data_IF_252253513601
#
_entry.id   IF_252253513601
#
_cell.length_a   1.000
_cell.length_b   1.000
_cell.length_c   1.000
_cell.angle_alpha   90.00
_cell.angle_beta   90.00
_cell.angle_gamma   90.00
#
_symmetry.space_group_name_H-M   'P 1'
#
loop_
_entity.id
_entity.type
_entity.pdbx_description
1 polymer ?
#
# COMPACT_ATOMS: atom_id res chain seq x y z
N UNK A 1 2.27 -11.55 -35.25
CA UNK A 1 1.17 -12.56 -34.75
C UNK A 1 0.08 -11.41 -34.49
N UNK A 2 -0.81 -11.36 -35.96
CA UNK A 2 -1.94 -10.53 -36.16
C UNK A 2 -2.86 -11.39 -35.40
N UNK A 3 -3.95 -10.93 -34.30
CA UNK A 3 -4.54 -11.74 -32.97
C UNK A 3 -5.95 -11.68 -34.02
N UNK A 4 -6.91 -12.77 -34.33
CA UNK A 4 -7.89 -12.91 -35.31
C UNK A 4 -8.87 -12.41 -34.70
N UNK A 5 -9.12 -11.32 -33.65
CA UNK A 5 -10.07 -11.10 -33.38
C UNK A 5 -10.13 -9.48 -32.81
N UNK A 6 -11.58 -8.85 -33.29
CA UNK A 6 -11.38 -7.56 -33.03
C UNK A 6 -11.26 -6.80 -32.22
N UNK A 7 -10.58 -5.59 -31.37
CA UNK A 7 -10.40 -5.28 -30.18
C UNK A 7 -12.34 -5.03 -29.39
N UNK A 8 -12.44 -5.28 -28.30
CA UNK A 8 -13.91 -5.15 -27.39
C UNK A 8 -14.86 -6.45 -27.38
N UNK A 9 -13.90 -7.37 -28.56
CA UNK A 9 -14.74 -8.73 -28.70
C UNK A 9 -15.23 -9.49 -26.93
N UNK A 10 -16.12 -9.93 -27.04
CA UNK A 10 -16.69 -10.26 -25.59
C UNK A 10 -16.05 -11.53 -25.00
N UNK A 11 -15.33 -12.55 -25.45
CA UNK A 11 -13.86 -13.32 -25.36
C UNK A 11 -12.68 -12.49 -25.01
N UNK A 12 -12.67 -11.31 -25.34
CA UNK A 12 -11.15 -11.04 -24.83
C UNK A 12 -11.20 -9.39 -23.88
N UNK A 13 -9.99 -8.77 -23.36
CA UNK A 13 -10.11 -7.90 -22.62
C UNK A 13 -10.66 -7.00 -23.32
N UNK A 14 -11.16 -5.88 -22.53
CA UNK A 14 -12.05 -4.94 -22.98
C UNK A 14 -11.45 -3.68 -23.96
N UNK A 15 -11.70 -3.14 -24.64
CA UNK A 15 -11.23 -1.74 -25.52
C UNK A 15 -9.99 -0.81 -24.29
N UNK A 16 -10.70 -0.66 -23.46
CA UNK A 16 -10.22 0.29 -22.38
C UNK A 16 -9.19 -0.05 -21.61
N UNK A 17 -9.27 -1.12 -20.97
CA UNK A 17 -8.02 -2.16 -20.60
C UNK A 17 -7.06 -2.62 -21.47
N UNK A 18 -7.47 -2.73 -22.48
CA UNK A 18 -6.45 -3.56 -23.98
C UNK A 18 -5.50 -1.73 -24.10
N UNK A 19 -6.22 -0.90 -24.14
CA UNK A 19 -5.41 0.06 -24.97
C UNK A 19 -4.65 0.76 -23.43
N UNK A 20 -4.65 0.55 -22.24
CA UNK A 20 -4.23 0.90 -20.74
C UNK A 20 -2.96 0.18 -20.65
N UNK A 21 -3.44 -1.12 -21.07
CA UNK A 21 -2.03 -2.12 -20.85
C UNK A 21 -1.08 -2.02 -22.17
N UNK A 22 -1.60 -2.27 -23.19
CA UNK A 22 -0.78 -1.41 -24.55
C UNK A 22 -0.06 0.26 -24.15
N UNK A 23 -0.71 0.55 -23.47
CA UNK A 23 -0.02 2.38 -23.19
C UNK A 23 1.26 1.84 -21.91
N UNK A 24 0.47 1.32 -20.99
CA UNK A 24 1.75 0.80 -20.32
C UNK A 24 3.05 0.38 -20.60
N UNK A 25 2.81 -0.93 -21.35
CA UNK A 25 3.75 -1.44 -22.20
C UNK A 25 4.91 -0.64 -23.32
N UNK A 26 4.38 0.24 -23.72
CA UNK A 26 4.70 1.70 -24.07
C UNK A 26 5.96 1.90 -23.46
N UNK A 27 4.92 2.78 -22.48
CA UNK A 27 5.64 4.05 -21.45
C UNK A 27 6.92 2.24 -20.86
N UNK A 28 6.96 1.63 -20.57
CA UNK A 28 7.98 1.11 -19.54
C UNK A 28 8.86 0.44 -20.65
N UNK A 29 9.11 0.36 -22.04
CA UNK A 29 9.61 0.13 -22.97
C UNK A 29 10.32 1.17 -23.83
N UNK A 30 10.28 2.59 -22.92
CA UNK A 30 10.92 3.98 -22.96
C UNK A 30 10.07 4.72 -24.25
N UNK A 31 9.41 4.64 -24.55
CA UNK A 31 8.49 5.57 -25.68
C UNK A 31 8.87 7.09 -25.50
N UNK A 32 8.71 7.69 -26.62
CA UNK A 32 8.80 9.01 -27.04
C UNK A 32 7.58 9.50 -26.29
N UNK A 33 8.24 10.95 -25.50
CA UNK A 33 7.01 12.02 -25.44
C UNK A 33 5.48 12.06 -26.44
N UNK A 34 5.81 12.34 -27.68
CA UNK A 34 4.75 12.29 -28.39
C UNK A 34 3.60 10.96 -28.18
N UNK A 35 5.01 9.42 -28.48
CA UNK A 35 4.24 8.23 -28.78
C UNK A 35 3.31 8.40 -26.91
N UNK A 36 3.96 8.72 -26.00
CA UNK A 36 3.03 8.54 -24.95
C UNK A 36 2.07 9.35 -24.63
N UNK A 37 1.99 10.35 -25.15
CA UNK A 37 0.85 11.18 -24.63
C UNK A 37 -0.57 10.71 -26.33
N UNK A 38 0.05 10.59 -27.08
CA UNK A 38 -0.78 9.77 -27.95
C UNK A 38 -1.76 8.34 -27.26
N UNK A 39 -0.99 7.62 -26.72
CA UNK A 39 -1.56 6.58 -26.38
C UNK A 39 -1.84 6.31 -24.93
N UNK A 40 -1.71 7.79 -24.40
CA UNK A 40 -2.06 7.72 -23.08
C UNK A 40 -3.65 8.86 -23.60
N UNK A 41 -3.64 9.25 -24.26
CA UNK A 41 -5.34 10.18 -24.42
C UNK A 41 -6.01 9.15 -25.07
N UNK A 42 -5.72 8.19 -25.77
CA UNK A 42 -6.47 7.23 -26.59
C UNK A 42 -7.01 5.87 -25.41
N UNK A 43 -6.43 5.70 -23.94
CA UNK A 43 -6.45 4.87 -22.78
C UNK A 43 -7.44 5.71 -22.13
N UNK A 44 -7.24 6.94 -21.61
CA UNK A 44 -7.92 7.79 -20.72
C UNK A 44 -9.43 8.04 -21.70
N UNK A 45 -9.54 7.74 -23.10
CA UNK A 45 -10.77 8.07 -23.78
C UNK A 45 -11.58 7.10 -23.50
N UNK A 46 -11.24 5.97 -23.80
CA UNK A 46 -12.18 3.76 -23.44
C UNK A 46 -12.51 3.91 -22.17
N UNK A 47 -11.40 4.61 -21.38
CA UNK A 47 -11.91 4.31 -19.57
C UNK A 47 -13.02 4.82 -19.31
N UNK A 48 -13.01 6.19 -19.78
CA UNK A 48 -13.94 6.81 -19.65
C UNK A 48 -15.37 6.83 -20.40
N UNK A 49 -15.18 5.64 -21.39
CA UNK A 49 -16.40 5.25 -21.65
C UNK A 49 -16.61 3.81 -21.89
N UNK A 50 -15.81 3.33 -20.42
CA UNK A 50 -16.18 1.62 -20.11
C UNK A 50 -17.66 0.82 -19.97
N UNK A 51 -18.21 2.03 -18.70
CA UNK A 51 -19.28 1.62 -18.30
C UNK A 51 -20.04 1.99 -19.10
N UNK A 52 -20.58 2.14 -20.37
CA UNK A 52 -21.40 2.73 -21.38
C UNK A 52 -21.14 1.55 -22.58
N UNK A 53 -19.83 0.85 -22.36
CA UNK A 53 -20.30 -0.61 -23.30
C UNK A 53 -20.96 -1.59 -22.84
N UNK A 54 -21.30 -2.23 -23.72
CA UNK A 54 -22.25 -4.19 -23.52
C UNK A 54 -21.14 -4.80 -22.63
N UNK A 55 -20.08 -4.52 -22.44
CA UNK A 55 -19.10 -5.76 -22.23
C UNK A 55 -19.58 -6.54 -20.83
N UNK A 56 -19.66 -7.92 -20.79
CA UNK A 56 -19.92 -8.33 -19.40
C UNK A 56 -19.12 -8.15 -18.40
N UNK A 57 -17.32 -7.87 -18.28
CA UNK A 57 -16.67 -7.88 -17.44
C UNK A 57 -16.36 -6.28 -17.45
N UNK A 58 -17.00 -5.13 -17.60
CA UNK A 58 -16.88 -4.14 -17.63
C UNK A 58 -16.35 -3.26 -17.06
N UNK A 59 -16.86 -3.71 -15.24
CA UNK A 59 -16.54 -3.33 -14.26
C UNK A 59 -15.52 -3.64 -13.73
N UNK A 60 -15.15 -4.60 -13.81
CA UNK A 60 -13.37 -5.32 -13.34
C UNK A 60 -12.56 -4.96 -14.53
N UNK A 61 -12.82 -4.75 -15.30
CA UNK A 61 -11.76 -4.34 -16.40
C UNK A 61 -11.71 -2.84 -16.48
N UNK A 62 -12.47 -2.53 -15.76
CA UNK A 62 -12.57 -0.70 -15.72
C UNK A 62 -11.67 -0.66 -14.52
N UNK A 63 -12.17 -0.94 -13.18
CA UNK A 63 -10.94 -1.22 -12.46
C UNK A 63 -9.98 -1.53 -12.14
N UNK A 64 -9.65 -2.54 -13.07
CA UNK A 64 -8.41 -2.70 -13.37
C UNK A 64 -7.78 -1.71 -14.05
N UNK A 65 -8.72 -1.02 -15.51
CA UNK A 65 -7.47 -0.20 -15.81
C UNK A 65 -7.59 1.21 -15.01
N UNK A 66 -8.36 1.60 -14.30
CA UNK A 66 -8.63 2.85 -13.28
C UNK A 66 -7.49 2.60 -12.45
N UNK A 67 -7.07 1.07 -11.56
CA UNK A 67 -5.59 0.75 -10.88
C UNK A 67 -4.19 1.50 -11.95
N UNK A 68 -4.45 0.39 -12.84
CA UNK A 68 -3.45 1.03 -13.87
C UNK A 68 -2.81 2.33 -13.83
N UNK A 69 -3.55 3.24 -14.49
CA UNK A 69 -3.89 4.52 -14.73
C UNK A 69 -3.63 5.23 -13.58
N UNK A 70 -3.74 4.73 -12.49
CA UNK A 70 -3.22 5.39 -11.06
C UNK A 70 -2.18 5.69 -10.72
N UNK A 71 -1.63 3.91 -10.82
CA UNK A 71 -0.02 3.49 -10.99
C UNK A 71 1.08 4.19 -11.38
N UNK A 72 0.52 4.73 -13.08
CA UNK A 72 0.69 5.33 -13.97
C UNK A 72 1.19 6.56 -13.54
N UNK A 73 0.31 7.17 -12.82
CA UNK A 73 0.29 8.74 -12.57
C UNK A 73 1.13 9.12 -11.44
N UNK A 74 0.53 7.83 -10.47
CA UNK A 74 1.73 7.90 -9.24
C UNK A 74 3.43 7.69 -9.74
N UNK A 75 3.74 7.24 -10.91
CA UNK A 75 5.22 6.82 -10.56
C UNK A 75 5.86 7.87 -11.76
N UNK A 76 4.63 8.68 -12.19
CA UNK A 76 5.02 10.11 -13.25
C UNK A 76 5.36 11.10 -12.05
N UNK A 77 4.84 11.13 -10.56
CA UNK A 77 4.70 12.27 -9.57
C UNK A 77 3.28 13.57 -10.06
N UNK A 78 2.83 12.59 -10.75
CA UNK A 78 0.99 12.98 -11.44
C UNK A 78 -0.22 12.83 -10.31
N UNK A 79 0.21 13.17 -8.85
CA UNK A 79 -0.51 12.84 -7.72
C UNK A 79 -2.01 12.76 -7.82
N UNK A 80 -2.41 13.96 -8.35
CA UNK A 80 -4.04 14.71 -8.64
C UNK A 80 -4.46 13.72 -9.28
N UNK A 81 -3.74 12.97 -10.70
CA UNK A 81 -4.26 12.03 -11.40
C UNK A 81 -4.43 10.60 -10.83
N UNK A 82 -3.18 10.68 -10.06
CA UNK A 82 -3.21 9.26 -9.61
C UNK A 82 -4.25 9.05 -8.65
N UNK A 83 -4.70 10.27 -8.03
CA UNK A 83 -5.50 10.26 -6.70
C UNK A 83 -6.99 9.99 -7.34
N UNK A 84 -7.40 10.63 -8.79
CA UNK A 84 -8.73 10.99 -9.00
C UNK A 84 -9.02 9.39 -9.84
N UNK A 85 -7.80 8.58 -10.63
CA UNK A 85 -8.51 7.30 -11.24
C UNK A 85 -8.13 6.13 -9.84
N UNK A 86 -7.34 6.57 -8.86
CA UNK A 86 -7.83 5.34 -7.67
C UNK A 86 -9.38 6.39 -7.06
N UNK A 87 -9.50 6.85 -7.06
CA UNK A 87 -11.19 7.34 -6.40
C UNK A 87 -12.19 6.56 -7.26
N UNK A 88 -11.86 6.54 -8.52
CA UNK A 88 -13.03 5.50 -9.48
C UNK A 88 -12.63 4.46 -9.48
N UNK A 89 -11.32 4.27 -9.50
CA UNK A 89 -11.44 2.24 -8.98
C UNK A 89 -12.21 1.99 -7.84
N UNK A 90 -12.09 3.07 -6.54
CA UNK A 90 -12.79 2.41 -5.36
C UNK A 90 -14.39 2.00 -5.45
N UNK A 91 -14.95 3.60 -6.27
CA UNK A 91 -16.38 3.67 -6.91
C UNK A 91 -16.73 2.70 -7.70
N UNK A 92 -15.91 2.24 -8.41
CA UNK A 92 -16.20 0.59 -9.42
C UNK A 92 -16.35 -0.71 -8.29
N UNK A 93 -15.20 -0.71 -7.76
CA UNK A 93 -15.14 -1.63 -6.59
C UNK A 93 -16.12 -2.32 -5.44
N UNK A 94 -16.48 -0.88 -5.60
CA UNK A 94 -17.99 -0.70 -4.14
C UNK A 94 -19.08 -0.95 -5.44
N UNK A 95 -19.41 -0.50 -6.33
CA UNK A 95 -20.23 -0.19 -6.99
C UNK A 95 -20.28 -2.20 -7.65
N UNK A 96 -19.30 -2.71 -7.55
CA UNK A 96 -19.27 -3.60 -8.12
C UNK A 96 -20.05 -4.69 -7.00
N UNK A 97 -20.08 -4.32 -5.69
CA UNK A 97 -20.12 -5.63 -4.45
C UNK A 97 -18.91 -5.71 -4.28
N UNK A 98 -17.56 -5.49 -4.88
CA UNK A 98 -16.25 -6.57 -4.23
C UNK A 98 -15.94 -6.87 -2.99
N UNK A 99 -16.81 -5.65 -2.56
CA UNK A 99 -16.33 -5.98 -0.97
C UNK A 99 -16.79 -6.94 -0.03
N UNK A 100 -17.83 -7.13 -0.52
CA UNK A 100 -19.01 -8.83 -0.26
C UNK A 100 -18.87 -9.52 -0.62
N UNK A 101 -18.21 -9.95 -1.31
CA UNK A 101 -17.82 -11.15 -1.89
C UNK A 101 -17.75 -12.50 -0.70
N UNK A 102 -17.95 -13.87 -1.00
CA UNK A 102 -17.81 -14.55 -0.25
C UNK A 102 -18.33 -14.63 1.44
N UNK A 103 -19.62 -13.24 1.93
CA UNK A 103 -20.15 -13.28 2.88
C UNK A 103 -20.56 -13.98 3.63
N UNK A 104 -20.49 -14.46 4.58
CA UNK A 104 -21.01 -15.81 5.76
C UNK A 104 -21.42 -14.91 6.56
N UNK A 105 -22.40 -13.45 6.30
CA UNK A 105 -23.57 -13.21 7.27
C UNK A 105 -24.84 -13.39 6.81
N UNK A 106 -25.75 -13.64 7.57
CA UNK A 106 -27.12 -14.03 7.64
C UNK A 106 -27.78 -12.89 6.70
N UNK A 107 -27.17 -11.48 6.63
CA UNK A 107 -27.41 -10.30 6.65
C UNK A 107 -27.34 -9.99 5.25
N UNK A 108 -27.27 -10.70 3.97
CA UNK A 108 -26.91 -10.97 2.83
C UNK A 108 -28.32 -10.75 2.29
N UNK A 109 -29.11 -10.24 2.50
CA UNK A 109 -30.07 -9.41 2.25
C UNK A 109 -29.72 -8.51 1.36
N UNK A 110 -29.10 -8.60 -0.33
CA UNK A 110 -29.03 -7.41 -1.24
C UNK A 110 -29.45 -6.53 -0.91
N UNK A 111 -28.64 -5.33 -0.41
CA UNK A 111 -29.75 -3.80 -0.26
C UNK A 111 -30.65 -3.50 -1.54
N UNK A 112 -31.21 -4.45 -2.74
CA UNK A 112 -31.81 -4.35 -3.91
C UNK A 112 -33.00 -4.67 -2.79
N UNK A 113 -33.44 -4.96 -1.87
CA UNK A 113 -34.88 -5.56 -1.73
C UNK A 113 -35.80 -4.21 -1.14
N UNK A 114 -35.42 -2.92 -1.08
CA UNK A 114 -36.73 -1.80 -0.77
C UNK A 114 -36.15 -0.66 -1.34
N UNK A 115 -35.18 -0.49 -2.17
CA UNK A 115 -35.57 0.29 -3.33
C UNK A 115 -35.39 -0.85 -4.56
N UNK A 116 -36.88 -0.29 -5.61
CA UNK A 116 -36.70 -1.17 -6.63
C UNK A 116 -36.24 -0.64 -7.86
N UNK A 117 -34.28 -1.09 -8.20
CA UNK A 117 -33.73 -1.64 -9.08
C UNK A 117 -32.38 -1.44 -8.54
N UNK A 118 -32.18 -3.26 -8.73
CA UNK A 118 -30.47 -3.36 -8.74
C UNK A 118 -30.29 -4.62 -8.03
N UNK A 119 -30.01 -5.94 -8.51
CA UNK A 119 -29.44 -6.98 -7.49
C UNK A 119 -27.78 -6.66 -7.50
N UNK A 120 -26.83 -7.27 -7.32
CA UNK A 120 -25.22 -6.81 -7.23
C UNK A 120 -25.22 -6.53 -9.11
N UNK A 121 -24.60 -5.31 -9.61
CA UNK A 121 -24.33 -5.14 -10.65
C UNK A 121 -23.23 -6.54 -11.30
N UNK A 122 -22.92 -7.30 -10.60
CA UNK A 122 -22.25 -8.26 -11.15
C UNK A 122 -22.57 -9.41 -10.98
N UNK A 123 -22.82 -10.60 -12.25
CA UNK A 123 -22.97 -11.95 -12.25
C UNK A 123 -22.06 -12.43 -11.10
N UNK A 124 -22.32 -13.80 -10.89
CA UNK A 124 -21.79 -14.99 -9.55
C UNK A 124 -20.48 -14.86 -10.58
N UNK A 125 -19.20 -15.16 -9.92
CA UNK A 125 -17.86 -15.39 -10.57
C UNK A 125 -18.34 -16.83 -11.24
N UNK A 126 -18.09 -16.97 -12.73
CA UNK A 126 -17.50 -17.68 -13.76
C UNK A 126 -16.96 -19.31 -13.20
N UNK A 127 -16.14 -18.53 -13.07
CA UNK A 127 -15.11 -20.38 -12.02
C UNK A 127 -14.38 -19.21 -10.79
N UNK A 128 -13.34 -20.50 -10.63
CA UNK A 128 -12.29 -20.34 -9.38
C UNK A 128 -11.40 -18.97 -9.92
N UNK A 129 -10.92 -18.62 -10.75
CA UNK A 129 -9.60 -18.19 -11.71
C UNK A 129 -10.52 -15.74 -11.65
N UNK A 130 -12.03 -15.97 -12.27
CA UNK A 130 -12.83 -15.40 -11.94
C UNK A 130 -13.18 -14.92 -10.65
N UNK A 131 -13.13 -15.89 -10.08
CA UNK A 131 -13.17 -15.10 -8.35
C UNK A 131 -12.53 -14.80 -7.58
N UNK A 132 -10.80 -15.52 -7.84
CA UNK A 132 -9.65 -14.81 -7.88
C UNK A 132 -9.28 -13.17 -8.13
N UNK A 133 -9.70 -13.49 -9.71
CA UNK A 133 -9.60 -11.79 -10.07
C UNK A 133 -10.50 -10.89 -9.26
N UNK A 134 -11.17 -10.90 -8.84
CA UNK A 134 -12.44 -9.98 -8.01
C UNK A 134 -12.20 -9.73 -6.39
N UNK A 135 -11.56 -10.94 -6.02
CA UNK A 135 -11.12 -11.02 -4.87
C UNK A 135 -9.03 -10.10 -4.55
N UNK A 136 -8.88 -10.57 -5.18
CA UNK A 136 -7.44 -9.70 -5.83
C UNK A 136 -7.73 -8.47 -6.09
N UNK A 137 -8.51 -7.69 -7.00
CA UNK A 137 -9.20 -6.58 -7.78
C UNK A 137 -9.13 -5.66 -6.47
N UNK A 138 -10.49 -6.42 -5.56
CA UNK A 138 -11.03 -5.80 -4.64
C UNK A 138 -9.35 -5.34 -3.16
N UNK A 139 -8.62 -6.42 -3.12
CA UNK A 139 -7.29 -5.96 -1.87
C UNK A 139 -6.47 -5.04 -2.65
N UNK A 140 -6.36 -5.07 -4.19
CA UNK A 140 -5.50 -4.32 -4.96
C UNK A 140 -5.95 -3.13 -4.22
N UNK A 141 -7.09 -2.35 -4.72
CA UNK A 141 -8.03 -0.98 -4.69
C UNK A 141 -7.46 -0.53 -3.33
N UNK A 142 -7.90 -1.14 -2.51
CA UNK A 142 -7.88 -1.18 -0.82
C UNK A 142 -6.50 -0.99 -0.28
N UNK A 143 -5.59 -2.09 -0.91
CA UNK A 143 -4.19 -1.45 0.15
C UNK A 143 -3.51 -0.58 -0.84
N UNK A 144 -3.86 0.11 -1.75
CA UNK A 144 -3.58 1.37 -2.98
C UNK A 144 -3.88 2.19 -2.07
N UNK A 145 -5.19 2.23 -1.93
CA UNK A 145 -5.92 3.71 -1.20
C UNK A 145 -5.19 3.96 0.32
N UNK A 146 -5.08 2.85 0.90
CA UNK A 146 -4.41 2.57 2.25
C UNK A 146 -3.10 3.48 2.53
N UNK A 147 -2.05 3.28 1.45
CA UNK A 147 -0.74 3.73 1.28
C UNK A 147 -0.75 5.06 0.79
N UNK A 148 -1.33 5.10 -0.17
CA UNK A 148 -1.51 6.49 -1.45
C UNK A 148 -1.95 7.51 -0.16
N UNK A 149 -3.09 7.10 0.74
CA UNK A 149 -4.06 7.79 1.13
C UNK A 149 -2.58 8.74 2.49
N UNK A 150 -1.59 7.91 3.09
CA UNK A 150 -1.07 8.53 4.19
C UNK A 150 0.28 9.03 3.53
N UNK A 151 0.78 8.66 2.02
CA UNK A 151 1.86 9.38 1.72
C UNK A 151 1.49 10.95 1.19
N UNK A 152 0.35 11.02 0.28
CA UNK A 152 0.15 12.02 -0.46
C UNK A 152 -1.20 13.11 0.11
N UNK A 153 -1.73 12.61 1.47
CA UNK A 153 -2.56 13.42 2.27
C UNK A 153 -3.74 12.73 1.49
N UNK A 154 -5.02 12.31 2.55
CA UNK A 154 -5.53 11.61 2.58
C UNK A 154 -7.18 11.46 1.69
N UNK A 155 -7.17 9.98 1.35
CA UNK A 155 -8.55 10.39 0.42
C UNK A 155 -9.18 10.63 1.13
N UNK A 156 -10.41 11.78 1.06
CA UNK A 156 -11.73 11.71 0.93
C UNK A 156 -12.73 10.59 0.94
N UNK A 157 -11.96 9.17 0.67
CA UNK A 157 -12.46 8.11 0.65
C UNK A 157 -13.46 7.70 1.72
N UNK A 158 -14.28 8.56 2.47
CA UNK A 158 -15.32 7.97 3.47
C UNK A 158 -16.14 6.82 3.13
N UNK A 159 -15.67 6.28 1.97
CA UNK A 159 -15.83 4.54 1.74
C UNK A 159 -15.17 3.81 2.68
N UNK A 160 -13.96 3.81 2.87
CA UNK A 160 -13.61 2.91 3.58
C UNK A 160 -13.33 3.05 5.17
N UNK A 161 -13.48 4.33 5.71
CA UNK A 161 -14.00 4.22 6.49
C UNK A 161 -15.66 3.77 7.25
N UNK A 162 -16.82 4.27 6.31
CA UNK A 162 -17.85 3.94 6.47
C UNK A 162 -18.01 1.99 6.10
N UNK A 163 -17.65 1.70 5.46
CA UNK A 163 -17.40 0.04 4.90
C UNK A 163 -16.18 -0.75 5.64
N UNK A 164 -15.93 -0.44 6.64
CA UNK A 164 -14.40 -1.11 6.89
C UNK A 164 -15.12 -1.99 8.05
N UNK A 165 -16.17 -1.81 9.12
CA UNK A 165 -16.99 -2.53 9.69
C UNK A 165 -17.80 -3.34 8.55
N UNK A 166 -17.95 -3.19 7.39
CA UNK A 166 -18.40 -4.14 5.89
C UNK A 166 -17.67 -4.44 5.13
N UNK A 167 -17.07 -4.95 4.88
CA UNK A 167 -16.00 -5.32 4.55
C UNK A 167 -15.59 -6.81 4.61
N UNK A 168 -16.40 -7.73 3.81
CA UNK A 168 -16.72 -9.29 4.21
C UNK A 168 -16.02 -9.85 3.30
N UNK A 169 -15.45 -9.26 2.04
CA UNK A 169 -14.55 -9.97 1.27
C UNK A 169 -13.57 -10.91 1.92
N UNK A 170 -12.84 -11.93 2.20
CA UNK A 170 -11.74 -13.11 2.79
C UNK A 170 -10.75 -12.65 2.10
N UNK A 171 -9.67 -12.52 3.18
CA UNK A 171 -8.42 -11.92 2.67
C UNK A 171 -8.31 -13.23 1.06
N UNK A 172 -6.76 -12.55 0.17
CA UNK A 172 -6.87 -12.98 -1.30
C UNK A 172 -6.04 -14.34 -1.04
N UNK A 173 -5.84 -15.64 -1.87
CA UNK A 173 -4.97 -16.57 -2.13
C UNK A 173 -3.87 -15.91 -3.23
N UNK A 174 -2.98 -16.77 -3.38
CA UNK A 174 -2.34 -16.71 -4.65
C UNK A 174 -3.50 -16.68 -5.73
N UNK A 175 -2.66 -16.36 -7.08
CA UNK A 175 -3.69 -16.60 -8.26
C UNK A 175 -3.47 -17.98 -8.81
N UNK A 176 -2.55 -18.66 -8.39
CA UNK A 176 -2.02 -20.02 -8.39
C UNK A 176 -3.21 -21.28 -7.77
N UNK A 177 -3.49 -20.74 -6.83
CA UNK A 177 -4.19 -21.40 -5.61
C UNK A 177 -6.07 -21.58 -6.50
N UNK A 178 -6.17 -20.09 -7.38
CA UNK A 178 -7.24 -20.45 -7.63
C UNK A 178 -7.41 -21.16 -9.29
N UNK A 179 -6.34 -20.93 -9.61
CA UNK A 179 -6.14 -21.78 -11.15
C UNK A 179 -6.20 -23.23 -11.12
N UNK A 180 -5.63 -23.60 -9.90
CA UNK A 180 -5.33 -25.22 -9.63
C UNK A 180 -6.57 -25.63 -8.76
N UNK A 181 -7.64 -24.58 -8.57
CA UNK A 181 -8.69 -25.11 -7.88
C UNK A 181 -8.69 -25.20 -6.48
N UNK A 182 -7.16 -24.88 -5.67
CA UNK A 182 -7.15 -25.11 -4.31
C UNK A 182 -7.81 -24.21 -3.23
N UNK A 183 -9.40 -23.76 -4.08
CA UNK A 183 -9.57 -23.01 -2.37
C UNK A 183 -10.13 -23.50 -1.59
N UNK A 184 -9.70 -23.36 -0.02
CA UNK A 184 -10.27 -23.31 1.18
C UNK A 184 -11.58 -23.95 1.20
N UNK A 185 -12.45 -25.22 1.91
CA UNK A 185 -13.51 -25.52 1.77
C UNK A 185 -14.15 -24.67 2.74
N UNK A 186 -13.81 -23.85 4.00
CA UNK A 186 -14.11 -22.91 4.76
C UNK A 186 -14.10 -21.15 4.04
N UNK A 187 -13.88 -21.03 2.52
CA UNK A 187 -13.47 -19.75 2.68
C UNK A 187 -14.14 -19.34 2.38
N UNK A 188 -14.54 -18.38 3.58
CA UNK A 188 -15.76 -17.23 4.03
C UNK A 188 -15.00 -16.06 4.60
N UNK A 189 -15.66 -14.97 4.02
CA UNK A 189 -15.25 -13.47 4.77
C UNK A 189 -16.38 -13.19 5.90
N UNK A 190 -16.24 -12.60 6.82
CA UNK A 190 -16.89 -11.69 7.73
C UNK A 190 -16.37 -11.13 8.81
N UNK A 191 -16.68 -10.08 8.05
CA UNK A 191 -16.15 -8.56 8.89
C UNK A 191 -14.34 -8.71 8.81
N UNK A 192 -13.64 -9.00 7.71
CA UNK A 192 -12.63 -9.61 7.39
C UNK A 192 -11.62 -8.52 8.04
N UNK A 193 -11.57 -7.61 7.55
CA UNK A 193 -11.04 -6.20 8.51
C UNK A 193 -11.30 -5.94 9.68
N UNK A 194 -11.99 -6.04 10.31
CA UNK A 194 -12.64 -5.66 11.67
C UNK A 194 -12.05 -6.93 12.48
N UNK A 195 -12.30 -8.26 12.17
CA UNK A 195 -11.52 -8.97 13.01
C UNK A 195 -10.19 -9.37 12.91
N UNK A 196 -9.88 -8.69 12.07
CA UNK A 196 -7.91 -8.82 11.74
C UNK A 196 -7.63 -7.71 12.50
N UNK A 197 -8.40 -6.39 12.67
CA UNK A 197 -8.20 -5.67 13.91
C UNK A 197 -8.27 -5.78 15.34
N UNK A 198 -9.19 -7.04 15.61
CA UNK A 198 -9.94 -7.33 17.07
C UNK A 198 -8.62 -8.53 17.69
N UNK A 199 -7.99 -8.97 16.68
CA UNK A 199 -7.20 -10.03 17.34
C UNK A 199 -8.30 -11.39 17.13
N UNK A 200 -8.29 -11.60 16.44
CA UNK A 200 -9.68 -12.62 16.81
C UNK A 200 -8.79 -13.60 16.17
N UNK A 201 -8.85 -14.56 17.38
CA UNK A 201 -7.34 -16.02 16.85
C UNK A 201 -8.23 -16.63 15.67
N UNK A 202 -7.24 -16.34 14.18
CA UNK A 202 -7.34 -17.18 12.95
C UNK A 202 -7.70 -18.94 13.41
N UNK A 203 -8.99 -19.36 13.11
CA UNK A 203 -8.94 -20.95 13.45
C UNK A 203 -7.65 -22.08 12.73
N UNK A 204 -7.39 -22.64 13.49
CA UNK A 204 -5.64 -23.21 13.24
C UNK A 204 -5.83 -23.67 11.73
N UNK A 205 -6.71 -23.56 10.41
CA UNK A 205 -6.15 -24.03 9.15
C UNK A 205 -6.43 -22.94 8.38
N UNK A 206 -6.46 -21.57 8.77
CA UNK A 206 -6.04 -20.31 7.83
C UNK A 206 -4.72 -20.21 7.40
N UNK A 207 -4.60 -20.74 5.71
CA UNK A 207 -3.60 -21.21 4.84
C UNK A 207 -2.43 -19.92 5.12
N UNK A 208 -1.41 -20.57 4.70
CA UNK A 208 -0.05 -19.61 4.66
C UNK A 208 -0.82 -18.19 3.98
N UNK A 209 -0.58 -17.14 4.59
CA UNK A 209 -1.27 -15.40 4.25
C UNK A 209 -0.73 -15.62 2.70
N UNK A 210 -1.43 -15.43 1.95
CA UNK A 210 -0.66 -15.27 0.42
C UNK A 210 -0.12 -13.19 0.69
N UNK A 211 0.49 -13.34 -0.44
CA UNK A 211 1.83 -12.31 -0.39
C UNK A 211 1.05 -11.25 -0.59
N UNK A 212 -0.06 -10.93 -1.28
CA UNK A 212 -1.61 -9.86 -1.18
C UNK A 212 -2.16 -10.13 -0.26
N UNK A 213 -2.35 -10.88 0.41
CA UNK A 213 -2.98 -10.65 2.08
C UNK A 213 -2.13 -10.04 3.09
N UNK A 214 -0.97 -10.39 2.87
CA UNK A 214 -0.01 -10.06 3.79
C UNK A 214 0.44 -8.23 3.58
N UNK A 215 0.50 -7.95 2.06
CA UNK A 215 0.84 -6.48 1.42
C UNK A 215 -0.69 -5.37 2.24
N UNK A 216 -2.00 -6.49 1.64
CA UNK A 216 -2.94 -5.63 2.08
C UNK A 216 -3.47 -5.27 3.83
N UNK A 217 -3.00 -6.48 4.66
CA UNK A 217 -2.58 -6.76 5.72
C UNK A 217 -2.22 -5.46 6.34
N UNK A 218 -0.61 -5.05 5.87
CA UNK A 218 0.09 -4.08 6.43
C UNK A 218 -0.21 -2.94 6.19
N UNK A 219 -1.04 -2.78 4.74
CA UNK A 219 -1.48 -1.19 4.52
C UNK A 219 -2.64 -0.82 5.62
N UNK A 220 -3.54 -1.88 6.17
CA UNK A 220 -4.34 -1.30 6.95
C UNK A 220 -3.11 -0.89 8.26
N UNK A 221 -2.65 -1.75 8.86
CA UNK A 221 -2.14 -1.21 9.93
C UNK A 221 -1.30 -0.10 9.48
N UNK A 222 -0.63 0.36 8.77
CA UNK A 222 0.14 1.88 8.20
C UNK A 222 -0.71 3.15 8.35
N UNK A 223 -2.12 2.83 7.52
CA UNK A 223 -3.47 3.72 7.89
C UNK A 223 -3.91 3.76 9.37
N UNK A 224 -4.69 2.75 9.76
CA UNK A 224 -4.77 3.22 11.54
C UNK A 224 -3.15 3.79 11.96
N UNK A 225 -2.29 3.24 12.00
CA UNK A 225 -1.39 3.94 12.51
C UNK A 225 -1.19 5.67 12.11
N UNK A 226 -1.43 6.24 10.99
CA UNK A 226 -1.39 7.32 10.36
C UNK A 226 -2.99 8.03 11.16
N UNK A 227 -3.61 7.32 10.66
CA UNK A 227 -4.86 8.28 11.32
C UNK A 227 -5.11 8.04 12.79
N UNK A 228 -4.57 7.01 13.40
CA UNK A 228 -4.41 7.26 15.25
C UNK A 228 -3.30 8.54 15.60
N UNK A 229 -2.13 8.68 14.89
CA UNK A 229 -1.35 9.40 15.27
C UNK A 229 -2.00 10.81 15.11
N UNK A 230 -2.79 10.99 13.81
CA UNK A 230 -3.14 12.38 13.66
C UNK A 230 -4.66 12.93 14.37
N UNK A 231 -4.97 12.01 15.08
CA UNK A 231 -6.21 12.16 16.21
C UNK A 231 -5.32 12.48 17.65
N UNK A 232 -4.20 12.44 17.87
CA UNK A 232 -3.38 13.18 18.83
C UNK A 232 -3.57 14.63 19.03
N UNK A 233 -3.56 15.18 20.30
CA UNK A 233 -3.90 16.59 20.91
C UNK A 233 -3.43 16.50 22.26
N UNK A 234 -2.16 17.45 22.83
CA UNK A 234 -1.54 17.94 23.79
C UNK A 234 -2.76 17.97 24.72
N UNK A 235 -4.64 18.46 24.49
CA UNK A 235 -5.07 19.22 25.23
C UNK A 235 -6.19 17.58 25.32
N UNK A 236 -6.17 16.81 24.97
CA UNK A 236 -7.05 15.84 25.14
C UNK A 236 -7.91 15.72 26.33
N UNK A 237 -9.25 15.60 26.54
CA UNK A 237 -9.78 15.44 27.98
C UNK A 237 -9.06 13.95 28.59
N UNK A 238 -8.97 13.59 29.86
CA UNK A 238 -8.96 12.26 30.37
C UNK A 238 -8.94 11.52 29.51
N UNK A 239 -10.71 11.38 29.53
CA UNK A 239 -11.42 9.62 29.30
C UNK A 239 -10.72 9.67 27.86
N UNK A 240 -10.45 10.71 26.97
CA UNK A 240 -10.36 10.49 25.40
C UNK A 240 -8.91 9.94 25.55
N UNK A 241 -7.78 10.83 26.02
CA UNK A 241 -6.81 10.49 26.34
C UNK A 241 -6.48 9.03 26.41
N UNK A 242 -7.30 8.29 28.11
CA UNK A 242 -7.10 6.81 28.17
C UNK A 242 -7.76 6.03 27.12
N UNK A 243 -8.95 6.14 26.72
CA UNK A 243 -9.40 5.79 25.07
C UNK A 243 -8.21 5.68 23.51
N UNK A 244 -7.44 6.87 23.55
CA UNK A 244 -6.32 7.08 22.55
C UNK A 244 -5.62 5.79 23.06
N UNK A 245 -5.07 5.75 24.72
CA UNK A 245 -3.63 5.36 24.71
C UNK A 245 -4.24 3.48 24.58
N UNK A 246 -5.34 3.31 25.25
CA UNK A 246 -5.51 1.96 24.54
C UNK A 246 -5.77 1.44 23.34
N UNK A 247 -6.12 2.62 22.36
CA UNK A 247 -5.90 1.97 21.27
C UNK A 247 -4.72 2.09 20.59
N UNK A 248 -3.93 2.86 21.11
CA UNK A 248 -2.11 3.31 20.75
C UNK A 248 -1.49 2.18 20.92
N UNK A 249 -1.84 1.45 22.17
CA UNK A 249 -0.95 0.28 22.95
C UNK A 249 -1.87 -1.20 22.15
N UNK A 250 -3.00 -1.68 21.95
CA UNK A 250 -3.40 -2.54 20.84
C UNK A 250 -2.62 -2.33 19.79
N UNK A 251 -2.68 -1.35 18.86
CA UNK A 251 -2.69 -1.24 17.41
C UNK A 251 -0.98 -1.36 17.38
N UNK A 252 -0.25 -0.73 18.28
CA UNK A 252 1.28 -1.28 18.51
C UNK A 252 2.06 -2.54 18.66
N UNK A 253 1.06 -3.08 19.86
CA UNK A 253 1.43 -4.45 19.85
C UNK A 253 0.71 -5.72 18.74
N UNK A 254 -0.12 -4.51 18.05
CA UNK A 254 -0.79 -5.33 16.28
C UNK A 254 0.70 -5.86 15.73
N UNK A 255 0.79 -4.15 15.20
CA UNK A 255 2.05 -4.30 14.39
C UNK A 255 3.36 -5.15 14.49
N UNK A 256 3.97 -4.88 16.12
CA UNK A 256 4.53 -5.59 16.35
C UNK A 256 4.52 -7.11 15.81
N UNK A 257 3.61 -7.92 16.49
CA UNK A 257 2.95 -9.09 16.51
C UNK A 257 3.12 -9.46 14.80
N UNK A 258 2.31 -8.74 13.66
CA UNK A 258 2.02 -8.87 12.67
C UNK A 258 3.41 -9.01 12.05
N UNK A 259 4.62 -7.90 12.48
CA UNK A 259 5.72 -8.03 11.42
C UNK A 259 6.12 -9.39 11.82
N UNK A 260 6.24 -9.85 13.73
CA UNK A 260 7.53 -11.16 13.48
C UNK A 260 6.53 -12.22 13.21
N UNK A 261 5.49 -12.05 12.68
CA UNK A 261 4.84 -13.24 11.96
C UNK A 261 5.36 -13.77 10.51
N UNK A 262 5.42 -12.41 9.82
CA UNK A 262 6.31 -12.07 8.49
C UNK A 262 7.41 -12.94 7.57
N UNK A 263 7.14 -13.81 6.73
CA UNK A 263 8.57 -14.26 6.28
C UNK A 263 9.90 -13.44 6.23
N UNK A 264 10.77 -13.72 6.70
CA UNK A 264 12.25 -13.42 6.51
C UNK A 264 12.16 -12.97 4.81
N UNK A 265 12.81 -11.72 4.50
CA UNK A 265 13.38 -11.51 3.53
C UNK A 265 14.34 -12.17 2.74
N UNK A 266 14.88 -12.76 3.21
CA UNK A 266 15.89 -13.88 2.90
C UNK A 266 15.37 -15.31 2.33
N UNK A 267 14.18 -15.97 2.51
CA UNK A 267 13.62 -17.02 2.11
C UNK A 267 13.20 -16.66 0.53
N UNK A 268 13.09 -15.53 0.28
CA UNK A 268 12.78 -14.78 -1.42
C UNK A 268 14.10 -14.54 -1.77
N UNK A 269 14.33 -14.76 -2.97
CA UNK A 269 14.88 -14.56 -4.05
C UNK A 269 15.06 -12.96 -4.57
N UNK A 270 15.84 -12.31 -4.30
CA UNK A 270 16.21 -10.91 -4.47
C UNK A 270 15.62 -10.56 -6.26
N UNK A 271 15.92 -10.99 -7.02
CA UNK A 271 15.34 -11.03 -8.53
C UNK A 271 13.69 -11.37 -8.98
N UNK A 272 13.31 -12.25 -7.45
CA UNK A 272 12.01 -12.40 -7.58
C UNK A 272 11.32 -11.45 -7.94
N UNK A 273 10.03 -10.85 -8.44
CA UNK A 273 8.88 -10.30 -8.23
C UNK A 273 8.59 -9.85 -6.82
N UNK A 274 7.96 -11.43 -6.04
CA UNK A 274 7.69 -11.56 -4.50
C UNK A 274 8.91 -10.78 -3.56
N UNK A 275 10.43 -10.90 -4.06
CA UNK A 275 10.68 -10.07 -2.83
C UNK A 275 10.62 -8.81 -3.03
N UNK A 276 10.20 -7.68 -3.80
CA UNK A 276 10.04 -6.66 -3.87
C UNK A 276 8.52 -6.70 -3.16
N UNK A 277 7.44 -7.43 -3.19
CA UNK A 277 5.98 -7.44 -2.62
C UNK A 277 5.97 -7.24 -1.03
N UNK A 278 7.51 -8.37 -0.92
CA UNK A 278 7.21 -8.43 0.92
C UNK A 278 8.42 -7.75 1.18
N UNK A 279 9.39 -7.22 0.51
CA UNK A 279 10.24 -6.03 1.06
C UNK A 279 9.58 -5.10 1.12
N UNK A 280 8.32 -4.33 0.31
CA UNK A 280 7.26 -3.46 0.71
C UNK A 280 6.33 -3.86 1.74
N UNK A 281 6.39 -4.83 2.05
CA UNK A 281 5.35 -4.89 3.45
C UNK A 281 6.03 -5.09 4.38
N UNK A 282 7.26 -5.20 4.60
CA UNK A 282 8.07 -4.99 5.81
C UNK A 282 7.98 -3.53 5.90
N UNK A 283 8.63 -2.74 5.00
CA UNK A 283 8.71 -1.09 5.26
C UNK A 283 7.50 -0.83 5.79
N UNK A 284 6.54 -0.57 4.94
CA UNK A 284 5.05 -0.54 5.45
C UNK A 284 4.79 -0.82 6.51
N UNK A 285 5.35 -1.85 7.27
CA UNK A 285 5.32 -2.12 9.25
C UNK A 285 6.03 -1.14 9.94
N UNK A 286 7.40 -1.14 9.30
CA UNK A 286 8.35 -0.26 10.39
C UNK A 286 7.69 1.40 9.36
N UNK A 287 7.06 1.47 8.77
CA UNK A 287 6.80 2.98 8.50
C UNK A 287 5.17 3.14 9.26
N UNK A 288 4.50 1.63 9.38
CA UNK A 288 3.32 2.07 10.45
C UNK A 288 3.96 2.27 12.28
N UNK A 289 4.83 1.52 12.10
CA UNK A 289 5.83 1.78 13.60
C UNK A 289 6.00 3.09 13.82
N UNK A 290 6.98 3.80 12.91
CA UNK A 290 7.11 5.06 12.57
C UNK A 290 6.33 6.57 12.86
N UNK A 291 5.00 6.10 11.99
CA UNK A 291 3.66 6.99 12.19
C UNK A 291 3.08 6.88 13.45
N UNK A 292 2.93 5.33 13.90
CA UNK A 292 2.53 5.73 15.69
C UNK A 292 2.95 6.45 16.90
N UNK A 293 4.34 6.33 16.55
CA UNK A 293 5.24 6.78 17.55
C UNK A 293 5.55 8.36 17.69
N UNK A 294 5.78 8.86 16.24
CA UNK A 294 6.64 9.42 16.12
C UNK A 294 5.82 10.99 16.85
N UNK A 295 4.57 11.17 16.98
CA UNK A 295 3.51 12.06 17.56
C UNK A 295 4.72 12.31 19.44
N UNK A 296 4.75 11.16 19.99
CA UNK A 296 5.47 10.83 20.90
C UNK A 296 7.50 11.03 21.00
N UNK A 297 7.48 11.17 19.88
CA UNK A 297 9.08 10.95 19.40
C UNK A 297 10.36 11.91 20.27
N UNK A 298 9.62 13.38 20.89
CA UNK A 298 10.36 14.31 21.18
C UNK A 298 9.86 14.17 23.04
N UNK A 299 8.87 13.53 23.18
CA UNK A 299 8.63 13.36 24.96
C UNK A 299 9.04 12.34 25.10
N UNK A 300 8.73 11.19 24.98
CA UNK A 300 9.22 9.82 24.96
C UNK A 300 10.40 9.01 24.31
N UNK A 301 11.06 8.83 25.43
CA UNK A 301 12.58 8.25 24.94
C UNK A 301 12.19 6.93 24.23
N UNK A 302 11.44 6.16 24.63
CA UNK A 302 10.59 4.54 24.30
C UNK A 302 10.34 4.97 22.97
N UNK A 303 9.03 6.02 22.78
CA UNK A 303 8.88 6.18 21.13
C UNK A 303 9.71 6.56 20.02
N UNK A 304 10.97 7.26 20.47
CA UNK A 304 12.39 7.79 20.22
C UNK A 304 12.70 6.49 19.80
N UNK A 305 13.01 5.75 20.56
CA UNK A 305 14.07 4.87 20.29
C UNK A 305 13.54 3.74 18.93
N UNK A 306 11.97 3.29 19.26
CA UNK A 306 11.67 2.45 18.33
C UNK A 306 10.95 3.31 16.81
N UNK A 307 11.01 4.46 16.69
CA UNK A 307 10.72 5.52 15.29
C UNK A 307 12.39 4.90 14.90
N UNK A 308 13.41 5.33 15.46
CA UNK A 308 15.14 5.05 14.89
C UNK A 308 15.06 3.96 14.75
N UNK A 309 14.98 3.05 15.26
CA UNK A 309 15.43 1.57 15.09
C UNK A 309 14.59 0.95 13.94
N UNK A 310 12.97 1.76 13.60
CA UNK A 310 12.49 1.33 12.18
C UNK A 310 13.13 1.82 11.47
N UNK A 311 13.20 2.98 11.42
CA UNK A 311 13.85 3.68 10.59
C UNK A 311 14.71 3.06 10.04
N UNK A 312 16.57 2.88 10.76
CA UNK A 312 17.29 1.75 10.23
C UNK A 312 17.15 0.43 9.73
N UNK A 313 15.52 -0.51 10.52
CA UNK A 313 15.69 -1.38 9.79
C UNK A 313 14.91 -1.32 8.22
N UNK A 314 14.70 -0.08 7.64
CA UNK A 314 14.22 -0.12 6.55
C UNK A 314 15.59 0.48 5.60
N UNK A 315 16.26 1.20 5.72
CA UNK A 315 17.69 0.70 5.08
C UNK A 315 18.23 0.10 5.03
N UNK A 316 18.39 -1.21 6.47
CA UNK A 316 18.93 -2.11 6.08
C UNK A 316 18.60 -3.36 5.79
N UNK A 317 17.80 -3.33 5.41
CA UNK A 317 16.77 -4.53 4.93
C UNK A 317 17.11 -4.34 3.35
N UNK A 318 17.68 -3.11 2.50
CA UNK A 318 18.00 -3.22 1.72
C UNK A 318 19.54 -3.20 0.79
N UNK A 319 19.95 -3.57 1.95
CA UNK A 319 21.48 -3.04 2.17
C UNK A 319 21.65 -4.88 1.45
N UNK A 320 23.08 -4.80 0.46
CA UNK A 320 23.36 -5.78 0.18
C UNK A 320 22.80 -6.58 -0.96
N UNK A 321 22.02 -5.80 -1.50
CA UNK A 321 21.20 -6.54 -2.71
C UNK A 321 21.39 -5.61 -3.77
N UNK A 322 21.67 -6.54 -5.06
CA UNK A 322 22.37 -5.95 -6.33
C UNK A 322 20.67 -5.80 -6.60
N UNK A 323 20.87 -4.24 -7.22
CA UNK A 323 19.40 -3.74 -7.78
C UNK A 323 19.52 -3.22 -9.12
N UNK A 324 20.71 -3.21 -10.01
CA UNK A 324 21.05 -3.13 -10.76
C UNK A 324 20.03 -3.55 -12.55
N UNK A 325 19.74 -4.85 -11.86
CA UNK A 325 18.69 -5.20 -13.18
C UNK A 325 17.36 -5.19 -12.77
N UNK A 326 17.07 -3.94 -12.12
CA UNK A 326 15.30 -4.11 -11.37
C UNK A 326 14.78 -2.49 -12.46
N UNK A 327 13.80 -3.19 -13.39
CA UNK A 327 13.81 -1.69 -14.35
C UNK A 327 12.78 -0.79 -13.80
N UNK A 328 11.73 -1.71 -13.05
CA UNK A 328 10.36 -1.16 -12.83
C UNK A 328 10.35 -1.09 -11.64
N UNK A 329 9.97 -0.21 -10.27
CA UNK A 329 9.56 -0.24 -9.10
C UNK A 329 8.49 0.25 -8.84
N UNK A 330 8.02 -0.06 -7.73
CA UNK A 330 6.24 0.33 -7.20
C UNK A 330 6.64 1.67 -6.37
N UNK A 331 5.88 2.59 -7.00
CA UNK A 331 6.28 3.56 -6.52
C UNK A 331 5.70 4.50 -4.66
N UNK A 332 5.02 3.73 -4.47
CA UNK A 332 4.90 3.41 -3.15
C UNK A 332 6.69 3.22 -2.05
N UNK A 333 7.58 2.89 -2.71
CA UNK A 333 8.75 2.92 -2.19
C UNK A 333 9.56 4.27 -1.98
N UNK A 334 9.10 5.61 -3.06
CA UNK A 334 9.52 6.27 -2.88
C UNK A 334 8.73 6.86 -1.56
N UNK A 335 7.06 7.06 -1.42
CA UNK A 335 6.41 7.35 0.13
C UNK A 335 7.23 7.22 1.47
N UNK A 336 7.62 5.46 1.83
CA UNK A 336 7.98 5.04 2.40
C UNK A 336 9.67 5.44 2.70
N UNK A 337 10.29 5.62 1.75
CA UNK A 337 11.61 6.10 2.04
C UNK A 337 11.57 7.03 2.30
N UNK A 338 10.52 8.76 2.00
CA UNK A 338 10.32 9.95 2.35
C UNK A 338 10.50 9.82 3.94
N UNK A 339 9.08 9.24 4.41
CA UNK A 339 9.03 8.65 6.30
C UNK A 339 10.10 8.36 6.47
N UNK A 340 10.76 7.68 5.95
CA UNK A 340 11.87 7.22 7.22
C UNK A 340 13.30 8.10 6.65
N UNK A 341 13.87 8.61 5.69
CA UNK A 341 14.57 9.54 5.78
C UNK A 341 14.40 11.04 6.59
N UNK A 342 13.00 11.20 6.83
CA UNK A 342 12.74 12.23 7.41
C UNK A 342 13.45 12.17 9.30
N UNK A 343 13.04 10.95 9.37
CA UNK A 343 13.27 10.50 10.87
C UNK A 343 14.70 10.80 11.18
N UNK A 344 15.45 9.96 9.74
CA UNK A 344 17.02 9.73 10.30
C UNK A 344 17.86 11.36 9.92
N UNK A 345 17.03 12.16 8.92
CA UNK A 345 17.48 13.64 9.10
C UNK A 345 17.11 14.12 10.06
N UNK A 346 15.74 14.05 10.97
CA UNK A 346 15.09 14.72 12.42
C UNK A 346 16.76 14.01 13.58
N UNK A 347 16.83 13.01 13.41
CA UNK A 347 18.07 12.59 14.15
C UNK A 347 19.45 12.88 14.36
N UNK A 348 20.19 12.91 12.98
CA UNK A 348 21.15 14.14 12.92
C UNK A 348 21.23 15.36 13.02
N UNK A 349 20.06 16.28 13.00
CA UNK A 349 20.05 17.75 13.54
C UNK A 349 19.83 17.74 14.50
N UNK A 350 19.27 16.58 15.89
CA UNK A 350 19.03 16.59 17.19
C UNK A 350 20.03 16.59 17.54
N UNK A 351 21.45 15.04 17.24
CA UNK A 351 22.74 15.13 17.21
C UNK A 351 23.31 16.40 17.33
N UNK A 352 23.45 17.02 16.46
CA UNK A 352 23.75 18.47 15.97
C UNK A 352 23.69 19.67 16.63
N UNK A 353 22.58 19.55 17.41
CA UNK A 353 22.33 20.27 18.39
C UNK A 353 22.66 20.09 19.78
N UNK A 354 22.63 18.90 20.16
CA UNK A 354 23.30 18.53 21.13
C UNK A 354 25.18 18.91 21.48
N UNK A 355 25.71 18.50 20.23
CA UNK A 355 26.94 18.83 20.14
C UNK A 355 27.50 20.01 20.09
N UNK A 356 26.47 21.04 19.51
CA UNK A 356 26.86 21.89 19.83
C UNK A 356 26.59 22.93 21.40
N UNK A 357 25.65 22.11 22.04
CA UNK A 357 25.62 22.33 23.52
C UNK A 357 26.85 22.02 23.94
N UNK A 358 27.29 20.36 24.23
CA UNK A 358 28.24 20.01 24.43
C UNK A 358 29.73 20.66 24.46
N UNK A 359 29.52 21.38 22.95
CA UNK A 359 30.89 22.35 22.90
C UNK A 359 31.13 24.06 24.11
N UNK A 360 29.97 24.07 24.76
CA UNK A 360 29.96 24.95 25.58
C UNK A 360 30.06 24.52 27.63
N UNK A 361 30.19 23.03 27.42
CA UNK A 361 30.60 22.81 28.38
C UNK A 361 31.02 21.32 28.62
N UNK A 362 32.74 21.12 28.75
CA UNK A 362 33.26 20.31 28.48
C UNK A 362 33.27 18.97 29.07
N UNK A 363 32.76 18.07 28.69
CA UNK A 363 32.51 16.38 28.80
C UNK A 363 32.96 15.44 28.07
N UNK A 364 34.55 15.41 28.24
CA UNK A 364 34.98 14.17 27.03
C UNK A 364 34.62 12.85 26.88
N UNK A 365 33.28 12.73 27.75
CA UNK A 365 32.87 11.11 27.08
C UNK A 365 31.31 11.13 26.43
N UNK A 366 31.03 12.19 26.36
CA UNK A 366 29.27 12.32 25.63
C UNK A 366 29.70 12.72 24.52
N UNK A 367 30.66 13.67 24.35
CA UNK A 367 30.94 14.07 22.61
C UNK A 367 30.71 12.94 21.91
N UNK A 368 31.67 11.32 22.15
CA UNK A 368 32.46 10.67 21.21
C UNK A 368 31.42 9.80 21.31
N UNK A 369 30.32 9.34 22.02
CA UNK A 369 28.84 8.83 22.04
C UNK A 369 28.22 9.10 20.55
N UNK A 370 28.09 10.83 20.68
CA UNK A 370 27.04 11.49 20.19
C UNK A 370 27.29 12.08 18.61
N UNK A 371 28.67 11.95 18.68
CA UNK A 371 29.69 11.95 17.33
C UNK A 371 29.48 10.51 16.48
N UNK A 372 29.72 9.20 17.46
CA UNK A 372 29.41 7.87 16.57
C UNK A 372 28.44 7.71 16.18
N UNK A 373 27.64 8.40 17.27
CA UNK A 373 25.71 7.70 16.66
C UNK A 373 25.47 8.86 15.05
N UNK A 374 26.13 10.06 15.17
CA UNK A 374 25.93 10.99 14.17
C UNK A 374 26.11 10.17 12.82
N UNK A 375 27.30 9.66 13.06
CA UNK A 375 28.11 9.49 11.57
C UNK A 375 27.32 7.81 11.10
N UNK A 376 27.28 7.40 11.88
CA UNK A 376 26.01 6.10 11.44
C UNK A 376 24.94 6.58 10.99
N UNK A 377 23.97 7.56 11.24
CA UNK A 377 22.99 8.12 11.14
C UNK A 377 23.55 8.56 9.36
N UNK A 378 24.25 9.30 9.59
CA UNK A 378 24.72 10.17 8.01
C UNK A 378 24.73 9.07 6.75
N UNK A 379 25.97 7.59 7.57
CA UNK A 379 25.81 6.75 6.65
C UNK A 379 24.40 5.78 6.06
N UNK A 380 23.41 5.68 7.17
CA UNK A 380 21.96 5.10 6.48
C UNK A 380 21.43 6.31 5.62
N UNK A 381 21.74 7.43 5.60
CA UNK A 381 20.89 8.83 5.06
C UNK A 381 21.70 8.34 3.53
N UNK A 382 22.97 8.05 3.68
CA UNK A 382 23.98 7.54 2.27
C UNK A 382 23.24 6.79 1.61
N UNK A 383 23.03 5.31 2.32
CA UNK A 383 23.15 4.21 1.60
C UNK A 383 21.38 4.02 1.00
N UNK A 384 20.13 5.06 2.17
CA UNK A 384 18.96 5.37 1.54
C UNK A 384 18.79 6.21 0.43
N UNK A 385 19.58 7.12 -0.20
CA UNK A 385 20.22 7.60 -1.06
C UNK A 385 20.59 7.13 -2.56
N UNK A 386 21.67 6.07 -2.09
CA UNK A 386 22.26 5.15 -2.90
C UNK A 386 20.92 4.63 -3.57
N UNK A 387 20.22 4.00 -2.74
CA UNK A 387 19.32 2.60 -2.79
C UNK A 387 18.18 3.28 -3.66
N UNK A 388 17.82 5.27 -3.28
CA UNK A 388 16.80 5.27 -4.59
C UNK A 388 16.94 6.15 -5.37
N UNK A 389 18.71 6.67 -5.93
CA UNK A 389 19.18 6.83 -7.08
C UNK A 389 19.00 5.67 -8.14
N UNK A 390 19.13 4.43 -7.74
CA UNK A 390 18.95 3.61 -9.04
C UNK A 390 17.59 3.39 -9.47
N UNK A 391 16.73 4.00 -8.68
CA UNK A 391 15.50 3.75 -9.38
C UNK A 391 14.62 5.30 -9.63
N UNK A 392 15.05 6.33 -9.17
CA UNK A 392 15.03 7.67 -9.87
C UNK A 392 14.94 8.09 -11.28
N UNK A 393 15.45 7.63 -11.84
CA UNK A 393 15.82 7.63 -13.46
C UNK A 393 14.33 6.96 -13.85
N UNK A 394 13.93 6.02 -13.06
CA UNK A 394 12.41 5.27 -14.08
C UNK A 394 11.42 5.79 -12.87
N UNK A 395 11.18 6.41 -12.15
CA UNK A 395 10.15 6.73 -11.30
C UNK A 395 10.36 8.18 -10.60
N UNK A 396 9.73 9.45 -11.48
CA UNK A 396 9.67 10.37 -10.99
C UNK A 396 9.24 10.79 -9.24
N UNK A 397 8.79 9.88 -8.88
CA UNK A 397 7.64 10.00 -7.73
C UNK A 397 9.18 9.62 -6.17
N UNK A 398 9.96 8.46 -6.96
CA UNK A 398 11.02 8.21 -5.87
C UNK A 398 12.24 9.40 -5.93
N UNK A 399 12.87 9.58 -7.70
CA UNK A 399 13.48 11.18 -7.45
C UNK A 399 12.89 12.32 -6.93
N UNK A 400 11.61 12.45 -7.05
CA UNK A 400 11.03 13.64 -6.45
C UNK A 400 10.89 13.67 -4.59
N UNK A 401 11.94 12.76 -4.37
CA UNK A 401 12.15 12.20 -2.98
C UNK A 401 12.98 13.51 -2.27
N UNK A 402 12.15 14.63 -1.88
CA UNK A 402 13.16 15.94 -1.38
C UNK A 402 14.36 15.49 -0.22
N UNK A 403 14.03 14.83 0.03
CA UNK A 403 15.55 14.41 0.83
C UNK A 403 16.74 14.38 0.54
N UNK A 404 17.26 14.40 -0.72
CA UNK A 404 18.37 14.63 -1.97
C UNK A 404 18.62 16.31 -1.53
N UNK A 405 18.31 17.14 -0.93
CA UNK A 405 18.17 18.44 -0.76
C UNK A 405 18.48 18.74 0.38
N UNK A 406 19.30 17.72 1.54
CA UNK A 406 20.01 17.75 2.71
C UNK A 406 21.18 17.28 2.52
#
# INVERSE_FOLDING_TARGET
MTVPLSLGDYSRPSSALSCVVYFLGLHLSGATADEETAFLSKALSQVSNILSTHHPLRLIHGTQAEILLSTYFFRTGRYLEGKYHLSSAVSLAACAGLHKLRSGSPDSFSPGGLMGAGGPLLPEPQDSIDEGERINGFWTVFTLCNCWGVGVGGFSSMMFESFGSHIDTPWPLDMEDYEENRIPPNYIGASTVRRFLSQVPLTHRDHASSKMALYAQSSLLLERAANLASSYTSELHPDEHARYMRNFTSLDSLIDTFRTSLPPLSQTPSTSPDFFVMWLTHLICYTATIKLHNAFASSNSFSRKKVLRSAENCVLSGRGHDFSHVEVMNPIFGILWRIVGLIIIEEIMRLDQINSQALSMPSWGVEDRVMGRRVEMVALLEELFLTTEVFACNCKTIGQCDICQF
#
